data_IF_304102316636
#
_entry.id   IF_304102316636
#
_cell.length_a   1.000
_cell.length_b   1.000
_cell.length_c   1.000
_cell.angle_alpha   90.00
_cell.angle_beta   90.00
_cell.angle_gamma   90.00
#
_symmetry.space_group_name_H-M   'P 1'
#
loop_
_entity.id
_entity.type
_entity.pdbx_description
1 polymer ?
#
# COMPACT_ATOMS: atom_id res chain seq x y z
N UNK A 1 12.07 13.60 -13.91
CA UNK A 1 11.20 13.98 -12.70
C UNK A 1 10.04 15.04 -13.07
N UNK A 2 9.60 15.31 -13.96
CA UNK A 2 8.25 16.27 -13.99
C UNK A 2 7.12 15.60 -14.01
N UNK A 3 7.20 14.61 -15.01
CA UNK A 3 6.26 13.31 -14.93
C UNK A 3 6.14 12.61 -13.88
N UNK A 4 7.22 12.36 -13.27
CA UNK A 4 6.69 11.72 -12.13
C UNK A 4 6.04 11.95 -10.88
N UNK A 5 6.50 13.59 -10.98
CA UNK A 5 5.85 14.44 -9.63
C UNK A 5 3.93 14.65 -10.56
N UNK A 6 4.01 15.34 -11.52
CA UNK A 6 2.82 14.91 -11.91
C UNK A 6 1.92 13.75 -11.82
N UNK A 7 2.36 12.58 -11.91
CA UNK A 7 1.27 11.28 -11.90
C UNK A 7 1.39 11.27 -10.25
N UNK A 8 2.50 11.35 -9.40
CA UNK A 8 1.80 11.51 -8.01
C UNK A 8 1.23 12.29 -7.26
N UNK A 9 1.52 13.60 -7.92
CA UNK A 9 0.10 14.64 -7.20
C UNK A 9 -1.47 13.68 -7.43
N UNK A 10 -1.12 13.57 -8.85
CA UNK A 10 -2.68 12.91 -9.32
C UNK A 10 -3.10 12.28 -8.13
N UNK A 11 -2.56 10.84 -7.99
CA UNK A 11 -2.76 10.17 -7.05
C UNK A 11 -3.27 10.33 -5.73
N UNK A 12 -1.84 11.91 -4.90
CA UNK A 12 -2.34 12.62 -3.67
C UNK A 12 -3.52 13.08 -3.77
N UNK A 13 -3.58 13.66 -5.15
CA UNK A 13 -5.18 14.61 -5.04
C UNK A 13 -6.46 13.81 -5.31
N UNK A 14 -6.15 12.45 -5.82
CA UNK A 14 -7.39 11.41 -5.92
C UNK A 14 -8.06 11.02 -4.76
N UNK A 15 -6.53 10.79 -3.42
CA UNK A 15 -6.43 10.47 -2.30
C UNK A 15 -7.74 11.58 -0.94
N UNK A 16 -7.38 12.48 -1.25
CA UNK A 16 -7.40 13.99 -0.40
C UNK A 16 -9.00 14.45 -0.61
N UNK A 17 -9.35 14.14 -2.59
CA UNK A 17 -10.48 14.18 -2.83
C UNK A 17 -11.23 12.98 -2.46
N UNK A 18 -11.30 12.27 -1.81
CA UNK A 18 -11.76 10.48 -1.42
C UNK A 18 -11.91 9.90 -2.51
N UNK A 19 -12.14 10.27 -3.79
CA UNK A 19 -12.38 9.07 -4.82
C UNK A 19 -11.23 8.22 -4.71
N UNK A 20 -10.02 8.35 -4.50
CA UNK A 20 -9.36 6.97 -4.09
C UNK A 20 -9.03 6.72 -2.44
N UNK A 21 -9.95 5.46 -2.15
CA UNK A 21 -9.73 5.24 -0.84
C UNK A 21 -8.35 3.84 -0.55
N UNK A 22 -7.35 4.21 -0.24
CA UNK A 22 -6.57 2.95 -0.20
C UNK A 22 -7.30 2.02 1.04
N UNK A 23 -7.18 1.15 1.10
CA UNK A 23 -7.44 0.33 2.46
C UNK A 23 -6.46 -0.55 2.79
N UNK A 24 -6.04 -0.70 3.94
CA UNK A 24 -4.80 -1.62 4.65
C UNK A 24 -5.53 -2.57 5.10
N UNK A 25 -5.30 -3.74 4.23
CA UNK A 25 -5.49 -4.97 4.68
C UNK A 25 -4.66 -5.78 5.41
N UNK A 26 -3.78 -5.58 5.99
CA UNK A 26 -2.64 -6.01 6.48
C UNK A 26 -1.59 -5.18 7.19
N UNK A 27 -1.15 -5.41 8.71
CA UNK A 27 0.03 -5.14 9.26
C UNK A 27 0.47 -5.57 9.36
N UNK A 28 2.28 -6.11 9.43
CA UNK A 28 3.35 -7.14 9.98
C UNK A 28 4.47 -5.95 10.41
N UNK A 29 5.17 -6.31 11.68
CA UNK A 29 6.22 -5.94 11.91
C UNK A 29 7.47 -6.12 10.87
N UNK A 30 8.47 -5.07 10.63
CA UNK A 30 9.62 -5.58 9.85
C UNK A 30 9.91 -6.80 10.07
N UNK A 31 10.23 -7.25 11.38
CA UNK A 31 10.98 -8.40 11.12
C UNK A 31 10.21 -9.71 11.15
N UNK A 32 8.90 -9.25 10.68
CA UNK A 32 7.87 -10.27 10.08
C UNK A 32 7.81 -10.35 8.69
N UNK A 33 8.42 -9.46 7.97
CA UNK A 33 8.34 -9.65 6.61
C UNK A 33 7.86 -11.00 5.64
N UNK A 34 8.90 -12.12 6.03
CA UNK A 34 8.62 -13.42 5.87
C UNK A 34 7.40 -14.03 5.76
N UNK A 35 6.50 -13.45 6.79
CA UNK A 35 5.13 -13.82 7.14
C UNK A 35 4.35 -12.83 6.20
N UNK A 36 4.96 -11.51 6.21
CA UNK A 36 4.00 -10.63 5.17
C UNK A 36 4.09 -11.29 3.92
N UNK A 37 4.91 -11.47 3.08
CA UNK A 37 5.26 -12.26 1.42
C UNK A 37 4.38 -13.62 1.58
N UNK A 38 4.71 -14.51 2.47
CA UNK A 38 3.81 -15.68 2.38
C UNK A 38 2.63 -15.31 2.54
N UNK A 39 2.07 -14.41 3.14
CA UNK A 39 0.17 -13.97 3.11
C UNK A 39 -0.18 -13.49 1.63
N UNK A 40 0.86 -12.64 1.18
CA UNK A 40 0.61 -12.36 0.02
C UNK A 40 0.93 -13.05 -1.33
N UNK A 41 1.61 -13.84 -1.30
CA UNK A 41 1.64 -15.20 -1.99
C UNK A 41 0.61 -16.09 -2.53
N UNK A 42 0.02 -16.45 -0.62
CA UNK A 42 -0.93 -17.45 -0.28
C UNK A 42 -2.15 -16.73 -0.91
N UNK A 43 -2.26 -15.79 -1.49
CA UNK A 43 -3.47 -14.96 -1.81
C UNK A 43 -4.50 -14.32 -0.28
N UNK A 44 -3.85 -14.25 0.95
CA UNK A 44 -4.57 -14.48 1.75
C UNK A 44 -4.83 -13.18 2.63
N UNK A 45 -4.55 -11.97 1.89
CA UNK A 45 -4.69 -10.71 2.08
C UNK A 45 -5.16 -9.70 0.93
N UNK A 46 -5.94 -8.82 1.34
CA UNK A 46 -6.86 -8.29 -0.01
C UNK A 46 -6.56 -6.16 0.95
N UNK A 47 -6.24 -5.95 -0.50
CA UNK A 47 -6.10 -4.44 -0.37
C UNK A 47 -4.31 -4.21 -0.11
N UNK A 48 -3.74 -3.32 0.94
CA UNK A 48 -2.54 -2.64 1.27
C UNK A 48 -2.08 -3.75 2.71
N UNK A 49 -0.33 -4.30 2.07
CA UNK A 49 -0.26 -5.47 2.93
C UNK A 49 1.13 -4.05 3.47
N UNK A 50 1.16 -3.63 4.78
CA UNK A 50 2.47 -2.30 5.53
C UNK A 50 3.42 -3.27 6.38
N UNK A 51 4.46 -3.11 6.15
CA UNK A 51 5.34 -3.40 7.14
C UNK A 51 5.94 -2.23 8.25
N UNK A 52 5.39 -2.67 9.45
CA UNK A 52 5.89 -1.63 10.81
C UNK A 52 7.19 -1.50 11.02
N UNK A 53 7.74 -0.53 11.13
CA UNK A 53 9.46 -0.37 12.03
C UNK A 53 9.44 -0.93 13.05
#
# INVERSE_FOLDING_TARGET
RKELLFRAGEVFEAIRAGWLRVRIGAEFPLEKAREAHEALEGRKTTGKVLLIP
#
